data_IF_882104496293
#
_entry.id   IF_882104496293
#
_cell.length_a   1.000
_cell.length_b   1.000
_cell.length_c   1.000
_cell.angle_alpha   90.00
_cell.angle_beta   90.00
_cell.angle_gamma   90.00
#
_symmetry.space_group_name_H-M   'P 1'
#
loop_
_entity.id
_entity.type
_entity.pdbx_description
1 polymer ?
#
# COMPACT_ATOMS: atom_id res chain seq x y z
N UNK A 1 -14.55 -8.95 -2.23
CA UNK A 1 -13.29 -8.40 -1.93
C UNK A 1 -13.59 -7.26 -1.13
N UNK A 2 -12.52 -7.35 -0.05
CA UNK A 2 -12.51 -6.31 1.42
C UNK A 2 -11.33 -5.25 0.89
N UNK A 3 -11.58 -4.09 0.47
CA UNK A 3 -10.35 -3.01 0.18
C UNK A 3 -10.14 -2.37 1.40
N UNK A 4 -8.79 -2.43 1.62
CA UNK A 4 -8.47 -1.64 3.14
C UNK A 4 -7.53 -0.71 2.35
N UNK A 5 -8.02 0.94 2.99
CA UNK A 5 -6.98 2.00 2.38
C UNK A 5 -7.39 2.94 3.06
N UNK A 6 -6.10 3.85 3.13
CA UNK A 6 -6.40 4.94 4.01
C UNK A 6 -7.33 6.32 3.48
N UNK A 7 -7.22 7.55 4.16
CA UNK A 7 -8.39 8.20 3.71
C UNK A 7 -7.85 9.74 3.06
N UNK A 8 -6.99 9.44 2.35
CA UNK A 8 -6.21 10.18 1.24
C UNK A 8 -7.63 11.41 0.76
N UNK A 9 -7.18 12.40 0.87
CA UNK A 9 -8.34 12.94 -0.41
C UNK A 9 -8.50 12.76 -2.27
N UNK A 10 -7.36 11.92 -2.44
CA UNK A 10 -7.24 11.11 -3.37
C UNK A 10 -8.63 10.20 -3.43
N UNK A 11 -8.29 9.39 -2.60
CA UNK A 11 -9.24 7.89 -2.27
C UNK A 11 -10.82 8.34 -2.16
N UNK A 12 -11.00 9.58 -1.09
CA UNK A 12 -12.09 9.96 -0.48
C UNK A 12 -13.10 10.87 -0.99
N UNK A 13 -12.17 12.20 -1.79
CA UNK A 13 -13.07 13.13 -2.20
C UNK A 13 -12.57 13.19 -3.91
N UNK A 14 -12.20 12.56 -4.10
CA UNK A 14 -12.13 12.39 -5.47
C UNK A 14 -13.47 11.94 -5.84
N UNK A 15 -14.30 12.46 -6.78
CA UNK A 15 -15.53 11.74 -7.50
C UNK A 15 -15.52 11.05 -8.14
N UNK A 16 -14.29 10.38 -9.44
CA UNK A 16 -14.43 9.07 -10.07
C UNK A 16 -14.28 8.22 -9.39
N UNK A 17 -13.39 8.25 -8.50
CA UNK A 17 -13.33 6.95 -7.13
C UNK A 17 -14.36 6.57 -6.46
N UNK A 18 -15.21 7.97 -6.37
CA UNK A 18 -16.79 7.30 -5.58
C UNK A 18 -17.19 6.64 -6.12
N UNK A 19 -17.34 7.45 -7.87
CA UNK A 19 -18.26 6.69 -8.82
C UNK A 19 -18.01 5.08 -9.06
N UNK A 20 -16.72 4.83 -9.04
CA UNK A 20 -15.86 3.65 -9.50
C UNK A 20 -16.62 2.63 -8.07
N UNK A 21 -16.13 2.98 -7.28
CA UNK A 21 -16.78 1.87 -5.53
C UNK A 21 -18.47 1.97 -5.52
N UNK A 22 -19.14 3.04 -6.40
CA UNK A 22 -20.28 2.93 -6.10
C UNK A 22 -20.77 1.85 -6.93
N UNK A 23 -20.64 1.88 -8.53
CA UNK A 23 -20.40 0.94 -9.58
C UNK A 23 -20.03 -0.41 -8.71
N UNK A 24 -19.42 -0.48 -8.41
CA UNK A 24 -18.79 -1.90 -7.98
C UNK A 24 -18.56 -2.39 -6.52
N UNK A 25 -19.96 -1.97 -5.74
CA UNK A 25 -20.05 -2.22 -4.29
C UNK A 25 -20.56 -3.23 -4.32
N UNK A 26 -20.73 -4.83 -5.10
CA UNK A 26 -21.14 -5.69 -5.49
C UNK A 26 -19.96 -6.50 -4.73
N UNK A 27 -19.09 -6.49 -5.43
CA UNK A 27 -17.64 -6.58 -5.74
C UNK A 27 -16.40 -6.08 -4.74
N UNK A 28 -16.07 -5.12 -4.51
CA UNK A 28 -15.83 -3.96 -3.73
C UNK A 28 -16.16 -3.52 -2.43
N UNK A 29 -15.97 -3.94 -1.17
CA UNK A 29 -16.07 -3.87 0.14
C UNK A 29 -14.98 -2.86 0.93
N UNK A 30 -15.07 -1.58 0.36
CA UNK A 30 -13.65 -0.49 1.15
C UNK A 30 -14.04 -0.31 2.60
N UNK A 31 -13.00 -0.74 3.12
CA UNK A 31 -12.41 -0.59 5.11
C UNK A 31 -11.18 0.99 4.79
N UNK A 32 -11.83 1.85 5.52
CA UNK A 32 -10.86 3.13 5.99
C UNK A 32 -10.13 2.65 6.92
N UNK A 33 -8.98 2.41 7.23
CA UNK A 33 -7.70 3.10 8.01
C UNK A 33 -8.22 4.09 9.31
N UNK A 34 -8.29 4.33 10.13
CA UNK A 34 -8.42 5.21 11.36
C UNK A 34 -7.44 6.48 10.62
N UNK A 35 -7.69 7.40 11.11
CA UNK A 35 -6.71 8.57 10.40
C UNK A 35 -6.08 9.09 11.63
N UNK A 36 -4.74 9.30 10.92
CA UNK A 36 -3.31 9.25 11.82
C UNK A 36 -3.08 8.03 12.34
N UNK A 37 -3.01 7.00 11.86
CA UNK A 37 -2.76 5.85 12.58
C UNK A 37 -1.71 4.82 11.28
N UNK A 38 -0.81 5.09 10.75
CA UNK A 38 0.09 4.68 9.80
C UNK A 38 0.10 3.24 9.99
N UNK A 39 0.34 3.00 11.58
CA UNK A 39 1.17 1.56 11.98
C UNK A 39 -0.09 0.37 11.48
N UNK A 40 -1.58 0.99 11.81
CA UNK A 40 -2.90 -0.35 11.10
C UNK A 40 -2.35 -0.21 9.75
N UNK A 41 -1.74 0.61 8.39
CA UNK A 41 -1.82 -0.07 7.39
C UNK A 41 -0.36 -1.22 7.29
N UNK A 42 -0.80 -2.37 7.21
CA UNK A 42 0.30 -3.36 6.99
C UNK A 42 1.02 -2.85 5.49
N UNK A 43 0.63 -1.86 4.31
CA UNK A 43 1.81 -1.44 3.41
C UNK A 43 3.16 -0.31 3.82
N UNK A 44 2.51 -0.28 5.65
CA UNK A 44 3.95 1.17 5.84
C UNK A 44 4.82 -0.34 6.05
N UNK A 45 4.94 -1.52 7.11
CA UNK A 45 6.06 -2.25 7.02
C UNK A 45 6.51 -2.75 5.69
N UNK A 46 5.85 -3.40 4.77
CA UNK A 46 6.52 -3.21 3.14
C UNK A 46 7.22 -2.56 2.84
N UNK A 47 6.67 -1.00 3.28
CA UNK A 47 7.65 -0.26 2.26
C UNK A 47 9.13 0.41 2.71
N UNK A 48 9.29 -0.11 4.85
CA UNK A 48 9.86 -0.10 5.29
C UNK A 48 11.42 -1.60 5.19
N UNK A 49 10.74 -2.06 4.83
CA UNK A 49 11.62 -3.55 4.85
C UNK A 49 12.25 -3.36 3.08
N UNK A 50 11.15 -2.89 2.25
CA UNK A 50 11.64 -2.14 0.78
C UNK A 50 12.67 -1.32 0.77
N UNK A 51 12.38 -0.48 1.50
CA UNK A 51 13.25 0.84 1.90
C UNK A 51 14.86 0.19 2.31
N UNK A 52 14.70 -0.72 3.11
CA UNK A 52 15.92 -1.29 3.75
C UNK A 52 16.31 -2.56 2.89
N UNK A 53 15.69 -3.48 2.16
CA UNK A 53 16.25 -4.06 1.54
C UNK A 53 17.14 -3.13 0.55
N UNK A 54 16.08 -2.31 -0.82
CA UNK A 54 16.83 -1.96 -1.87
C UNK A 54 17.03 -0.76 -1.78
N UNK A 55 16.40 0.61 -1.16
CA UNK A 55 16.74 1.85 -1.24
C UNK A 55 17.61 2.86 -0.59
N UNK A 56 17.91 2.31 0.73
CA UNK A 56 18.55 2.66 1.73
C UNK A 56 19.80 2.74 1.74
N UNK A 57 20.66 2.15 0.60
CA UNK A 57 21.64 2.01 0.27
C UNK A 57 22.37 1.86 -1.16
N UNK A 58 21.55 1.88 -2.09
CA UNK A 58 21.87 2.20 -3.32
C UNK A 58 21.59 3.42 -4.21
N UNK A 59 22.40 3.70 -4.57
CA UNK A 59 22.04 4.99 -5.37
C UNK A 59 21.88 4.61 -6.72
N UNK A 60 21.21 4.45 -7.47
CA UNK A 60 20.43 4.45 -8.73
C UNK A 60 20.75 5.98 -9.99
N UNK A 61 21.51 5.49 -10.91
CA UNK A 61 22.14 6.64 -11.61
C UNK A 61 20.56 7.04 -12.41
N UNK A 62 19.83 6.09 -12.79
CA UNK A 62 18.70 6.37 -13.74
C UNK A 62 17.13 6.02 -12.93
N UNK A 63 16.42 6.58 -13.99
CA UNK A 63 15.16 6.40 -13.08
C UNK A 63 14.42 5.04 -13.92
N UNK A 64 14.88 4.60 -14.46
CA UNK A 64 14.57 3.39 -15.05
C UNK A 64 15.17 1.68 -14.58
N UNK A 65 16.74 2.37 -13.70
CA UNK A 65 16.91 0.79 -12.98
C UNK A 65 16.60 1.31 -11.64
N UNK A 66 16.33 2.28 -10.98
CA UNK A 66 15.41 2.57 -9.75
C UNK A 66 13.65 1.88 -9.97
N UNK A 67 13.41 2.14 -11.08
CA UNK A 67 12.15 0.95 -11.58
C UNK A 67 12.20 -0.38 -11.78
N UNK A 68 12.92 -0.38 -12.51
CA UNK A 68 13.59 -1.82 -12.35
C UNK A 68 14.04 -2.97 -11.03
N UNK A 69 14.57 -2.23 -10.51
CA UNK A 69 15.49 -2.69 -9.29
C UNK A 69 13.70 -2.65 -7.62
N UNK A 70 13.16 -1.67 -8.15
CA UNK A 70 11.91 -1.49 -6.81
C UNK A 70 10.74 -2.63 -6.93
N UNK A 71 10.82 -2.35 -8.96
CA UNK A 71 9.47 -3.80 -9.02
C UNK A 71 9.94 -4.71 -9.20
N UNK A 72 11.34 -5.21 -9.55
CA UNK A 72 11.67 -6.80 -9.20
C UNK A 72 11.40 -7.13 -7.85
N UNK A 73 12.00 -6.32 -6.68
CA UNK A 73 11.85 -6.62 -5.70
C UNK A 73 10.36 -6.83 -5.12
N UNK A 74 9.52 -5.84 -5.11
CA UNK A 74 8.42 -5.96 -4.67
C UNK A 74 7.50 -7.31 -5.52
N UNK A 75 7.70 -7.61 -6.35
CA UNK A 75 6.95 -8.76 -7.33
C UNK A 75 7.84 -10.19 -6.73
N UNK A 76 8.47 -10.36 -6.43
CA UNK A 76 9.31 -11.28 -5.81
C UNK A 76 9.44 -11.13 -4.32
N UNK A 77 9.65 -10.37 -3.53
CA UNK A 77 9.60 -10.35 -1.98
C UNK A 77 7.83 -11.05 -1.99
N UNK A 78 8.30 -11.83 -0.49
CA UNK A 78 7.22 -12.46 0.08
C UNK A 78 7.47 -11.54 1.23
N UNK A 79 6.08 -11.09 1.34
CA UNK A 79 6.53 -10.03 2.92
C UNK A 79 5.32 -10.92 3.95
N UNK A 80 6.02 -11.73 5.22
CA UNK A 80 5.31 -12.93 6.13
C UNK A 80 4.88 -12.31 6.81
N UNK A 81 3.89 -11.05 7.02
CA UNK A 81 3.45 -9.97 7.71
C UNK A 81 2.09 -10.63 8.79
N UNK A 82 2.27 -10.80 9.80
CA UNK A 82 1.35 -11.01 10.64
C UNK A 82 0.15 -10.26 10.26
N UNK A 83 -1.09 -10.11 9.31
CA UNK A 83 -2.03 -9.36 9.54
C UNK A 83 -3.30 -9.16 10.49
N UNK A 84 -3.32 -10.51 11.48
CA UNK A 84 -4.28 -10.38 12.20
C UNK A 84 -3.14 -9.75 13.60
N UNK A 85 -1.90 -9.83 13.75
CA UNK A 85 -1.40 -9.07 14.93
C UNK A 85 -1.29 -7.42 14.55
N UNK A 86 -1.12 -7.25 13.06
CA UNK A 86 -0.72 -5.72 12.96
C UNK A 86 -2.47 -5.09 12.82
N UNK A 87 -3.59 -5.79 12.22
CA UNK A 87 -4.71 -5.02 12.33
C UNK A 87 -5.51 -5.09 14.13
N UNK A 88 -5.20 -5.62 14.68
CA UNK A 88 -6.04 -6.37 16.05
C UNK A 88 -4.89 -5.96 17.71
N UNK A 89 -3.90 -6.08 17.19
CA UNK A 89 -3.05 -5.96 18.64
C UNK A 89 -3.02 -7.13 19.18
#
# INVERSE_FOLDING_TARGET
MIFYIDKSTYHKKEERVKQFFRKNRKAIRVKWFPSGFPEANPLEECWNQGKDDVLGSTFFNTFQEFKKATTKYYRTKRFKLNLYKYLCH
#
